data_IF_945176550192
#
_entry.id   IF_945176550192
#
_cell.length_a   1.000
_cell.length_b   1.000
_cell.length_c   1.000
_cell.angle_alpha   90.00
_cell.angle_beta   90.00
_cell.angle_gamma   90.00
#
_symmetry.space_group_name_H-M   'P 1'
#
loop_
_entity.id
_entity.type
_entity.pdbx_description
1 polymer ?
#
# COMPACT_ATOMS: atom_id res chain seq x y z
N UNK A 1 21.28 4.29 -24.79
CA UNK A 1 20.82 3.16 -25.24
C UNK A 1 19.38 2.88 -25.77
N UNK A 2 18.84 4.29 -25.81
CA UNK A 2 17.96 3.56 -27.28
C UNK A 2 16.05 3.50 -26.98
N UNK A 3 15.30 4.35 -27.31
CA UNK A 3 15.04 5.31 -28.59
C UNK A 3 14.18 6.22 -28.47
N UNK A 4 14.00 7.49 -28.95
CA UNK A 4 13.03 8.33 -29.34
C UNK A 4 12.23 7.88 -30.17
N UNK A 5 10.77 8.13 -29.86
CA UNK A 5 10.29 8.49 -31.39
C UNK A 5 9.27 10.19 -31.49
N UNK A 6 9.66 10.75 -31.82
CA UNK A 6 8.85 12.12 -32.05
C UNK A 6 8.11 12.07 -33.28
N UNK A 7 6.75 12.40 -33.09
CA UNK A 7 6.48 13.34 -34.28
C UNK A 7 5.77 14.37 -33.84
N UNK A 8 6.23 15.42 -34.82
CA UNK A 8 5.58 17.00 -34.36
C UNK A 8 4.17 16.93 -35.15
N UNK A 9 3.45 17.59 -35.18
CA UNK A 9 3.21 18.60 -36.54
C UNK A 9 2.43 19.59 -35.73
N UNK A 10 3.05 21.16 -36.21
CA UNK A 10 2.64 22.31 -35.49
C UNK A 10 1.19 22.64 -36.30
N UNK A 11 0.94 24.40 -35.50
CA UNK A 11 -0.38 24.95 -35.79
C UNK A 11 -0.83 25.74 -37.19
N UNK A 12 -2.30 25.47 -37.42
CA UNK A 12 -2.61 26.70 -37.53
C UNK A 12 -4.11 27.13 -37.46
N UNK A 13 -4.31 28.39 -37.32
CA UNK A 13 -5.46 29.32 -37.07
C UNK A 13 -6.92 29.73 -38.01
N UNK A 14 -8.01 29.82 -37.27
CA UNK A 14 -8.73 30.74 -37.81
C UNK A 14 -10.09 30.60 -38.54
N UNK A 15 -10.78 31.53 -38.31
CA UNK A 15 -12.59 31.79 -38.46
C UNK A 15 -13.52 30.82 -38.47
N UNK A 16 -14.28 31.65 -37.44
CA UNK A 16 -15.96 31.95 -37.83
C UNK A 16 -16.31 32.87 -39.28
N UNK A 17 -17.80 32.41 -39.96
CA UNK A 17 -18.84 33.29 -39.69
C UNK A 17 -20.23 33.04 -39.47
N UNK A 18 -20.98 33.33 -38.08
CA UNK A 18 -22.34 33.69 -38.63
C UNK A 18 -23.41 33.20 -39.09
N UNK A 19 -24.56 33.34 -39.34
CA UNK A 19 -25.87 33.83 -39.18
C UNK A 19 -27.23 32.38 -40.15
N UNK A 20 -28.05 32.55 -40.11
CA UNK A 20 -29.53 32.78 -39.53
C UNK A 20 -30.30 31.85 -39.79
N UNK A 21 -31.66 32.15 -39.04
CA UNK A 21 -33.33 32.33 -39.11
C UNK A 21 -34.16 30.81 -39.16
N UNK A 22 -35.55 30.71 -38.89
CA UNK A 22 -36.42 31.65 -38.81
C UNK A 22 -37.19 30.63 -38.25
N UNK A 23 -38.63 30.91 -37.67
CA UNK A 23 -40.12 30.86 -37.63
C UNK A 23 -40.30 29.45 -37.13
N UNK A 24 -41.86 29.28 -36.22
CA UNK A 24 -42.72 29.76 -36.17
C UNK A 24 -43.27 28.53 -36.65
N UNK A 25 -44.63 28.68 -35.74
CA UNK A 25 -46.24 28.74 -34.47
C UNK A 25 -47.21 27.97 -34.26
N UNK A 26 -47.36 27.89 -33.21
CA UNK A 26 -48.86 27.15 -32.89
C UNK A 26 -49.53 25.75 -32.57
N UNK A 27 -49.46 25.87 -30.88
CA UNK A 27 -51.09 25.45 -30.69
C UNK A 27 -52.23 24.90 -31.23
N UNK A 28 -52.27 23.80 -30.71
CA UNK A 28 -53.95 23.92 -30.44
C UNK A 28 -54.11 22.59 -28.82
N UNK A 29 -55.06 23.16 -28.22
CA UNK A 29 -55.83 21.64 -27.39
C UNK A 29 -56.64 20.55 -27.55
N UNK A 30 -56.79 19.62 -27.14
CA UNK A 30 -58.38 19.47 -25.93
C UNK A 30 -58.39 17.54 -26.44
N UNK A 31 -58.71 17.49 -25.21
CA UNK A 31 -58.91 15.72 -24.44
C UNK A 31 -59.78 14.89 -25.58
N UNK A 32 -60.02 13.96 -25.71
CA UNK A 32 -60.44 12.55 -24.85
C UNK A 32 -60.35 11.18 -25.45
N UNK A 33 -60.32 10.34 -24.51
CA UNK A 33 -61.07 8.81 -24.37
C UNK A 33 -60.58 8.05 -25.47
N UNK A 34 -60.11 7.06 -24.61
CA UNK A 34 -59.72 5.77 -24.81
C UNK A 34 -60.56 4.78 -25.75
N UNK A 35 -59.97 4.26 -26.71
CA UNK A 35 -60.44 2.80 -27.25
C UNK A 35 -59.28 1.59 -27.10
N UNK A 36 -59.88 0.80 -26.28
CA UNK A 36 -59.04 -0.63 -26.72
C UNK A 36 -58.38 -1.28 -28.17
N UNK A 37 -57.32 -1.58 -28.83
CA UNK A 37 -56.84 -2.61 -29.26
C UNK A 37 -55.37 -3.17 -28.86
N UNK A 38 -55.29 -4.40 -29.20
CA UNK A 38 -53.80 -5.49 -29.26
C UNK A 38 -52.56 -5.11 -30.33
N UNK A 39 -51.70 -5.28 -29.73
CA UNK A 39 -50.62 -6.01 -30.31
C UNK A 39 -49.27 -6.05 -29.98
N UNK A 40 -48.31 -7.06 -29.88
CA UNK A 40 -47.17 -7.61 -30.08
C UNK A 40 -46.22 -7.39 -28.85
N UNK A 41 -45.95 -8.36 -28.33
CA UNK A 41 -45.00 -8.96 -27.68
C UNK A 41 -43.14 -8.01 -28.16
N UNK A 42 -42.62 -7.42 -27.15
CA UNK A 42 -41.52 -7.08 -27.13
C UNK A 42 -40.56 -7.71 -25.80
N UNK A 43 -39.56 -8.66 -25.94
CA UNK A 43 -39.00 -9.07 -25.40
C UNK A 43 -38.12 -7.75 -24.44
N UNK A 44 -38.48 -7.65 -22.45
CA UNK A 44 -37.93 -7.45 -21.80
C UNK A 44 -36.37 -8.41 -21.19
N UNK A 45 -35.33 -8.07 -21.11
CA UNK A 45 -34.40 -8.90 -21.22
C UNK A 45 -33.72 -8.68 -19.59
N UNK A 46 -34.90 -8.46 -18.96
CA UNK A 46 -34.85 -8.19 -17.47
C UNK A 46 -35.10 -9.07 -16.36
N UNK A 47 -35.71 -10.42 -16.57
CA UNK A 47 -36.18 -11.34 -15.77
C UNK A 47 -35.19 -12.77 -15.54
N UNK A 48 -33.76 -12.95 -16.08
CA UNK A 48 -32.90 -13.42 -16.46
C UNK A 48 -31.65 -13.52 -15.53
N UNK A 49 -31.32 -12.90 -13.99
CA UNK A 49 -29.91 -13.06 -13.52
C UNK A 49 -30.46 -13.29 -12.07
N UNK A 50 -31.85 -13.44 -11.95
CA UNK A 50 -32.47 -14.06 -10.16
C UNK A 50 -32.34 -15.43 -9.83
N UNK A 51 -31.18 -16.01 -10.40
CA UNK A 51 -30.95 -17.36 -9.95
C UNK A 51 -29.67 -17.79 -9.82
N UNK A 52 -28.44 -16.99 -9.16
CA UNK A 52 -27.18 -17.84 -8.49
C UNK A 52 -27.26 -17.77 -7.64
N UNK A 53 -27.05 -19.53 -7.06
CA UNK A 53 -27.46 -19.70 -5.23
C UNK A 53 -26.45 -18.96 -4.78
N UNK A 54 -26.79 -18.08 -3.37
CA UNK A 54 -25.93 -17.57 -2.54
C UNK A 54 -25.11 -18.81 -2.15
N UNK A 55 -23.65 -18.87 -2.45
CA UNK A 55 -22.81 -20.13 -2.01
C UNK A 55 -22.69 -19.44 -0.73
N UNK A 56 -23.38 -20.08 0.43
CA UNK A 56 -22.88 -19.62 1.53
C UNK A 56 -21.47 -20.76 1.78
N UNK A 57 -20.51 -20.19 1.68
CA UNK A 57 -19.11 -21.27 2.23
C UNK A 57 -19.55 -21.14 3.52
N UNK A 58 -19.35 -22.44 3.97
CA UNK A 58 -19.22 -22.54 5.55
C UNK A 58 -18.43 -22.12 6.16
N UNK A 59 -18.43 -20.99 6.98
CA UNK A 59 -17.45 -20.53 8.08
C UNK A 59 -16.46 -21.55 8.34
N UNK A 60 -14.98 -21.70 7.79
CA UNK A 60 -14.10 -22.91 8.07
C UNK A 60 -14.41 -22.66 9.60
N UNK A 61 -14.35 -24.07 9.64
CA UNK A 61 -13.76 -24.60 11.53
C UNK A 61 -12.72 -23.97 11.78
N UNK A 62 -12.28 -23.63 13.36
CA UNK A 62 -11.04 -23.32 13.73
C UNK A 62 -9.88 -24.06 13.58
N UNK A 63 -10.24 -25.54 13.40
CA UNK A 63 -9.41 -26.56 12.78
C UNK A 63 -9.43 -26.89 11.24
N UNK A 64 -9.96 -25.72 10.30
CA UNK A 64 -9.51 -26.37 9.15
C UNK A 64 -8.65 -24.67 8.83
N UNK A 65 -9.07 -23.24 9.70
CA UNK A 65 -8.19 -22.48 9.53
C UNK A 65 -6.45 -22.77 10.25
N UNK A 66 -6.65 -23.45 10.91
CA UNK A 66 -5.22 -23.91 11.53
C UNK A 66 -4.64 -24.83 10.35
N UNK A 67 -5.28 -25.66 9.88
CA UNK A 67 -4.84 -26.75 9.02
C UNK A 67 -4.23 -25.89 7.40
N UNK A 68 -4.93 -24.95 7.11
CA UNK A 68 -4.67 -24.44 6.36
C UNK A 68 -3.49 -23.35 6.45
N UNK A 69 -3.58 -23.09 7.53
CA UNK A 69 -1.29 -21.92 8.05
C UNK A 69 -0.86 -22.95 7.90
N UNK A 70 -0.94 -24.04 8.75
CA UNK A 70 -0.27 -25.02 8.68
C UNK A 70 0.49 -25.23 6.90
N UNK A 71 -0.05 -25.53 6.00
CA UNK A 71 -0.09 -26.37 4.66
C UNK A 71 0.27 -24.50 3.90
N UNK A 72 -0.12 -23.33 4.51
CA UNK A 72 0.78 -22.50 3.37
C UNK A 72 2.15 -22.60 4.33
N UNK A 73 2.39 -22.37 5.48
CA UNK A 73 3.93 -22.59 5.82
C UNK A 73 4.98 -23.81 5.32
N UNK A 74 4.36 -24.87 5.46
CA UNK A 74 5.12 -25.88 4.61
C UNK A 74 5.17 -25.55 3.30
N UNK A 75 4.42 -24.83 2.41
CA UNK A 75 4.67 -24.80 1.15
C UNK A 75 5.30 -23.48 0.63
N UNK A 76 5.69 -23.15 1.35
CA UNK A 76 6.42 -22.02 1.33
C UNK A 76 8.01 -22.14 1.73
N UNK A 77 8.27 -23.34 2.28
CA UNK A 77 9.72 -23.77 2.66
C UNK A 77 10.48 -24.02 1.55
N UNK A 78 11.66 -23.74 1.49
CA UNK A 78 12.21 -23.56 -0.21
C UNK A 78 11.82 -23.01 -1.19
N UNK A 79 10.74 -22.43 -1.39
CA UNK A 79 10.43 -21.34 -2.15
C UNK A 79 11.74 -20.28 -2.39
N UNK A 80 12.09 -20.79 -3.88
CA UNK A 80 13.60 -19.46 -4.08
C UNK A 80 13.36 -18.13 -4.60
N UNK A 81 11.66 -18.06 -4.88
CA UNK A 81 11.75 -16.43 -5.92
C UNK A 81 10.57 -15.80 -4.95
N UNK A 82 10.35 -14.75 -4.98
CA UNK A 82 9.57 -13.84 -4.33
C UNK A 82 8.24 -13.90 -5.42
N UNK A 83 8.02 -13.95 -6.59
CA UNK A 83 6.75 -14.14 -7.27
C UNK A 83 6.06 -15.49 -7.11
N UNK A 84 6.89 -16.52 -6.98
CA UNK A 84 6.31 -17.72 -6.12
C UNK A 84 5.76 -17.95 -4.64
N UNK A 85 6.55 -17.01 -4.44
CA UNK A 85 5.75 -17.03 -2.71
C UNK A 85 4.66 -15.96 -2.53
N UNK A 86 4.86 -14.52 -3.04
CA UNK A 86 3.44 -14.47 -3.67
C UNK A 86 1.89 -14.69 -4.01
N UNK A 87 2.71 -15.58 -4.85
CA UNK A 87 1.07 -16.75 -4.95
C UNK A 87 0.82 -17.86 -4.32
N UNK A 88 1.78 -17.85 -3.74
CA UNK A 88 1.54 -19.16 -2.29
C UNK A 88 0.53 -17.82 -1.25
N UNK A 89 0.67 -17.06 -1.33
CA UNK A 89 0.22 -16.24 -0.35
C UNK A 89 -0.99 -15.94 -0.32
N UNK A 90 -1.19 -15.27 -1.98
CA UNK A 90 -2.49 -15.16 -2.79
C UNK A 90 -3.78 -16.37 -2.60
N UNK A 91 -3.17 -17.57 -2.97
CA UNK A 91 -3.70 -18.76 -2.70
C UNK A 91 -4.48 -18.95 -1.59
N UNK A 92 -3.16 -18.89 -0.29
CA UNK A 92 -3.81 -18.61 0.97
C UNK A 92 -4.91 -17.73 1.14
N UNK A 93 -4.63 -16.33 0.43
CA UNK A 93 -5.66 -15.13 1.11
C UNK A 93 -7.17 -15.84 0.48
N UNK A 94 -7.36 -16.67 -0.49
CA UNK A 94 -8.43 -17.33 -1.64
C UNK A 94 -9.80 -17.55 -0.44
N UNK A 95 -8.75 -18.85 0.26
CA UNK A 95 -9.78 -19.45 1.84
C UNK A 95 -10.03 -18.73 2.68
N UNK A 96 -10.00 -16.93 2.90
CA UNK A 96 -10.76 -16.26 3.18
C UNK A 96 -11.15 -15.04 2.62
N UNK A 97 -11.82 -15.40 1.29
CA UNK A 97 -12.95 -14.70 0.17
C UNK A 97 -11.89 -13.13 -0.26
N UNK A 98 -10.63 -13.61 0.23
CA UNK A 98 -9.52 -12.47 -0.37
C UNK A 98 -8.60 -12.70 -1.89
N UNK A 99 -9.94 -12.57 -3.16
CA UNK A 99 -9.47 -12.69 -4.26
C UNK A 99 -7.85 -11.87 -4.86
N UNK A 100 -7.88 -9.94 -3.99
CA UNK A 100 -7.11 -9.10 -4.08
C UNK A 100 -5.98 -9.26 -3.19
N UNK A 101 -5.03 -9.31 -3.67
CA UNK A 101 -3.45 -8.98 -2.43
C UNK A 101 -2.71 -8.17 -2.98
N UNK A 102 -2.37 -6.93 -2.09
CA UNK A 102 -1.32 -6.23 -2.61
C UNK A 102 -0.06 -5.80 -1.60
N UNK A 103 1.05 -5.84 -1.58
CA UNK A 103 2.38 -5.54 -0.99
C UNK A 103 2.87 -4.59 -1.27
N UNK A 104 3.22 -3.65 -0.61
CA UNK A 104 4.06 -1.99 -1.17
C UNK A 104 4.73 -2.16 0.21
N UNK A 105 6.30 -1.74 -0.41
CA UNK A 105 7.68 -1.71 0.30
C UNK A 105 7.70 0.18 0.10
N UNK A 106 7.92 0.60 1.59
CA UNK A 106 8.04 2.22 1.76
C UNK A 106 9.23 2.59 1.39
N UNK A 107 10.33 1.28 1.47
CA UNK A 107 12.20 1.88 2.39
C UNK A 107 12.69 1.05 1.38
N UNK A 108 12.47 1.00 0.09
CA UNK A 108 13.51 0.91 -0.98
C UNK A 108 14.10 -0.57 -0.77
N UNK A 109 12.67 -1.70 -0.71
CA UNK A 109 12.98 -2.95 -1.21
C UNK A 109 12.07 -3.26 -2.35
N UNK A 110 12.61 -4.35 -3.10
CA UNK A 110 11.47 -4.88 -4.09
C UNK A 110 9.83 -4.45 -3.90
N UNK A 111 10.15 -4.20 -5.72
CA UNK A 111 8.35 -3.76 -5.83
C UNK A 111 7.20 -3.71 -5.51
N UNK A 112 6.16 -2.89 -5.91
CA UNK A 112 4.68 -2.93 -5.25
C UNK A 112 3.93 -4.40 -6.21
N UNK A 113 4.00 -5.23 -5.50
CA UNK A 113 3.29 -6.54 -6.04
C UNK A 113 1.66 -6.37 -5.63
N UNK A 114 1.27 -5.70 -6.70
CA UNK A 114 -0.28 -5.35 -6.50
C UNK A 114 -1.09 -6.65 -7.79
N UNK A 115 -1.91 -7.62 -6.93
CA UNK A 115 -3.19 -8.33 -7.71
C UNK A 115 -4.09 -8.06 -7.46
N UNK A 116 -3.99 -6.57 -7.96
CA UNK A 116 -5.54 -5.42 -8.22
C UNK A 116 -5.95 -5.81 -9.00
N UNK A 117 -7.37 -5.72 -9.65
CA UNK A 117 -7.70 -5.13 -10.80
C UNK A 117 -7.03 -3.64 -11.36
N UNK A 118 -6.76 -4.33 -12.78
CA UNK A 118 -5.72 -3.41 -13.83
C UNK A 118 -6.18 -2.18 -13.67
N UNK A 119 -7.90 -1.94 -14.02
CA UNK A 119 -8.29 -0.87 -14.16
C UNK A 119 -8.09 0.26 -12.93
N UNK A 120 -8.25 -0.60 -11.39
CA UNK A 120 -7.64 0.20 -10.31
C UNK A 120 -6.18 0.70 -9.75
N UNK A 121 -5.62 0.05 -10.44
CA UNK A 121 -4.07 0.17 -10.98
C UNK A 121 -3.78 1.52 -11.35
N UNK A 122 -4.16 1.71 -12.82
CA UNK A 122 -4.37 2.24 -13.02
C UNK A 122 -4.59 3.72 -13.00
N UNK A 123 -6.07 4.07 -12.41
CA UNK A 123 -6.72 4.90 -11.45
C UNK A 123 -6.05 5.30 -10.53
N UNK A 124 -5.52 4.54 -9.50
CA UNK A 124 -4.70 4.98 -8.68
C UNK A 124 -3.39 5.45 -8.93
N UNK A 125 -2.75 5.42 -9.48
CA UNK A 125 -1.43 6.01 -10.92
C UNK A 125 -2.34 7.26 -11.37
N UNK A 126 -3.04 7.64 -12.32
CA UNK A 126 -3.36 8.54 -12.70
C UNK A 126 -3.99 9.80 -11.97
N UNK A 127 -4.49 9.67 -10.38
CA UNK A 127 -5.16 10.42 -9.42
C UNK A 127 -3.82 10.55 -8.37
N UNK A 128 -2.72 10.29 -8.16
CA UNK A 128 -1.66 10.55 -7.42
C UNK A 128 -1.55 9.71 -6.28
N UNK A 129 -2.41 8.92 -6.20
CA UNK A 129 -3.15 8.37 -4.76
C UNK A 129 -2.56 7.58 -4.03
N UNK A 130 -1.07 7.18 -4.35
CA UNK A 130 0.12 7.41 -3.53
C UNK A 130 0.62 8.40 -2.71
N UNK A 131 0.14 9.61 -2.78
CA UNK A 131 0.33 10.75 -1.87
C UNK A 131 -0.52 11.16 -0.89
N UNK A 132 -1.56 10.48 -0.66
CA UNK A 132 -2.33 10.78 -0.05
C UNK A 132 -3.24 9.41 0.50
N UNK A 133 -2.69 7.89 0.49
CA UNK A 133 -3.46 7.13 0.51
C UNK A 133 -3.61 7.24 2.13
N UNK A 134 -4.54 7.32 2.89
CA UNK A 134 -4.73 6.95 4.08
C UNK A 134 -4.38 5.41 4.83
N UNK A 135 -4.28 4.33 4.30
CA UNK A 135 -3.67 3.18 4.38
C UNK A 135 -2.12 3.49 5.04
N UNK A 136 -2.10 3.75 4.18
CA UNK A 136 -0.10 4.44 4.48
C UNK A 136 0.09 5.14 4.97
N UNK A 137 -0.55 6.26 5.45
CA UNK A 137 -0.93 7.10 6.86
C UNK A 137 -1.28 6.68 7.85
N UNK A 138 -2.00 5.38 7.95
CA UNK A 138 -2.42 4.75 9.47
C UNK A 138 -1.34 3.59 9.42
N UNK A 139 -0.76 3.44 8.56
CA UNK A 139 0.08 2.08 8.95
C UNK A 139 1.55 2.95 9.40
N UNK A 140 1.95 3.82 9.42
CA UNK A 140 2.88 4.62 9.84
C UNK A 140 2.88 4.61 11.29
N UNK A 141 1.18 4.42 11.80
CA UNK A 141 1.00 5.12 13.12
C UNK A 141 0.28 3.64 13.88
N UNK A 142 0.54 2.34 13.49
CA UNK A 142 -0.34 1.23 14.15
C UNK A 142 0.63 0.32 13.29
N UNK A 143 0.94 -0.90 14.77
CA UNK A 143 1.67 -2.35 14.62
C UNK A 143 0.94 -3.77 14.26
N UNK A 144 -0.23 -3.33 14.32
CA UNK A 144 -0.68 -4.71 14.22
C UNK A 144 -2.27 -4.32 13.06
N UNK A 145 -2.62 -5.29 12.36
CA UNK A 145 -3.54 -4.85 11.33
C UNK A 145 -4.78 -4.39 11.34
N UNK A 146 -5.29 -3.61 10.46
CA UNK A 146 -6.65 -2.63 10.92
C UNK A 146 -7.45 -2.82 9.51
N UNK A 147 -9.34 -2.99 9.61
CA UNK A 147 -9.53 -2.62 7.90
C UNK A 147 -9.85 -1.59 7.94
N UNK A 148 -10.43 -1.68 6.57
CA UNK A 148 -10.44 -0.57 5.74
C UNK A 148 -11.64 0.78 6.15
N UNK A 149 -12.48 0.28 7.19
CA UNK A 149 -13.45 0.92 7.23
C UNK A 149 -13.37 1.63 8.50
N UNK A 150 -12.44 0.83 9.68
CA UNK A 150 -12.02 1.79 10.83
C UNK A 150 -10.92 2.87 9.67
N UNK A 151 -10.72 3.25 8.87
CA UNK A 151 -9.97 4.12 8.10
C UNK A 151 -10.90 5.18 7.28
N UNK A 152 -11.85 4.79 6.92
CA UNK A 152 -12.42 5.29 6.16
C UNK A 152 -13.67 6.28 7.02
N UNK A 153 -13.80 5.75 8.38
CA UNK A 153 -14.75 6.36 9.63
C UNK A 153 -13.98 7.04 10.41
N UNK A 154 -12.60 7.47 9.98
CA UNK A 154 -11.55 7.94 11.11
C UNK A 154 -11.99 9.46 11.08
N UNK A 155 -11.89 10.33 12.33
CA UNK A 155 -12.41 11.13 11.94
C UNK A 155 -11.19 12.55 11.49
N UNK A 156 -9.94 11.59 11.50
CA UNK A 156 -8.72 12.53 10.76
C UNK A 156 -8.86 12.04 8.99
N UNK A 157 -9.46 11.42 8.51
CA UNK A 157 -9.53 10.96 7.39
C UNK A 157 -10.78 12.14 6.38
N UNK A 158 -9.94 12.70 5.57
CA UNK A 158 -10.43 13.64 4.35
C UNK A 158 -11.40 13.16 3.59
N UNK A 159 -11.97 14.09 2.82
CA UNK A 159 -13.14 13.68 2.03
C UNK A 159 -12.12 13.27 0.81
N UNK A 160 -11.14 13.73 0.34
CA UNK A 160 -10.53 13.29 -0.83
C UNK A 160 -9.37 12.05 -0.41
N UNK A 161 -9.43 11.64 0.43
CA UNK A 161 -8.94 10.33 1.20
C UNK A 161 -9.93 8.94 0.94
N UNK A 162 -11.48 9.53 1.61
CA UNK A 162 -12.50 8.98 1.72
C UNK A 162 -12.79 8.11 -0.36
N UNK A 163 -12.58 9.27 -0.99
CA UNK A 163 -12.62 9.21 -2.00
C UNK A 163 -11.79 7.68 -2.99
N UNK A 164 -10.73 7.92 -2.27
CA UNK A 164 -9.60 6.60 -2.58
C UNK A 164 -10.77 5.05 -2.27
N UNK A 165 -11.16 4.96 -1.69
CA UNK A 165 -12.12 3.93 -1.04
C UNK A 165 -13.35 4.08 -2.08
N UNK A 166 -13.71 5.09 -2.69
CA UNK A 166 -15.58 4.45 -2.99
C UNK A 166 -15.02 4.47 -4.43
N UNK A 167 -13.87 4.86 -5.04
CA UNK A 167 -13.60 4.48 -6.16
C UNK A 167 -12.89 3.22 -6.35
N UNK A 168 -11.90 2.50 -5.25
CA UNK A 168 -11.67 1.13 -5.20
C UNK A 168 -12.83 0.19 -5.56
N UNK A 169 -13.62 -0.24 -4.37
CA UNK A 169 -14.89 -0.36 -4.38
C UNK A 169 -15.83 -0.41 -5.71
N UNK A 170 -15.60 0.86 -6.19
CA UNK A 170 -16.57 0.38 -8.12
C UNK A 170 -15.43 -0.77 -8.68
N UNK A 171 -14.18 -0.69 -8.83
CA UNK A 171 -13.37 -1.59 -9.28
C UNK A 171 -13.49 -3.17 -8.59
N UNK A 172 -14.30 -3.37 -7.70
CA UNK A 172 -14.64 -4.32 -6.86
C UNK A 172 -13.90 -4.58 -5.63
N UNK A 173 -12.94 -4.22 -5.23
CA UNK A 173 -12.10 -3.49 -3.67
C UNK A 173 -13.16 -3.07 -2.92
N UNK A 174 -14.36 -3.60 -2.36
CA UNK A 174 -15.30 -2.88 -1.29
C UNK A 174 -14.75 -3.02 0.09
N UNK A 175 -14.31 -4.06 0.62
CA UNK A 175 -13.78 -4.18 1.94
C UNK A 175 -12.77 -4.94 2.05
N UNK A 176 -11.54 -4.63 3.05
CA UNK A 176 -10.30 -5.20 3.06
C UNK A 176 -9.84 -5.05 4.38
N UNK A 177 -8.29 -5.76 4.76
CA UNK A 177 -7.70 -5.06 5.84
C UNK A 177 -6.30 -4.91 5.19
N UNK A 178 -5.37 -4.24 6.14
CA UNK A 178 -4.22 -3.69 5.83
C UNK A 178 -3.27 -4.20 6.98
N UNK A 179 -2.15 -4.82 6.84
CA UNK A 179 -0.89 -4.83 7.84
C UNK A 179 0.20 -4.35 7.80
N UNK A 180 0.50 -4.03 8.67
CA UNK A 180 1.92 -2.68 8.53
C UNK A 180 2.69 -3.42 8.92
N UNK A 181 4.38 -3.87 8.02
CA UNK A 181 5.07 -4.70 8.56
C UNK A 181 6.30 -3.87 8.45
N UNK A 182 6.70 -4.30 9.85
CA UNK A 182 8.02 -3.17 10.19
C UNK A 182 9.32 -4.62 10.10
N UNK A 183 10.67 -3.75 9.33
CA UNK A 183 11.58 -4.76 9.16
C UNK A 183 12.80 -4.08 10.09
N UNK A 184 13.79 -4.15 9.93
CA UNK A 184 15.02 -4.35 10.33
C UNK A 184 15.71 -2.79 10.68
N UNK A 185 15.28 -2.45 9.39
CA UNK A 185 16.57 -0.83 9.23
C UNK A 185 15.34 0.08 9.67
N UNK A 186 13.97 0.22 10.63
CA UNK A 186 12.56 0.96 10.47
C UNK A 186 12.53 0.82 8.87
N UNK A 187 12.21 -0.23 7.86
CA UNK A 187 11.30 -0.38 6.95
C UNK A 187 10.04 -0.28 7.23
N UNK A 188 9.45 0.24 6.65
CA UNK A 188 8.03 -0.05 6.40
C UNK A 188 7.72 -0.77 5.53
N UNK A 189 6.73 -2.07 5.38
CA UNK A 189 5.85 -2.38 4.16
C UNK A 189 4.68 -2.94 4.69
N UNK A 190 3.87 -2.80 3.67
CA UNK A 190 2.09 -2.71 3.79
C UNK A 190 1.35 -4.35 2.78
N UNK A 191 1.11 -5.09 3.70
CA UNK A 191 0.65 -6.08 2.95
C UNK A 191 -0.99 -6.12 2.95
N UNK A 192 -1.89 -5.51 1.77
CA UNK A 192 -3.38 -5.79 1.59
C UNK A 192 -3.84 -6.64 1.35
N UNK A 193 -5.12 -7.14 2.36
CA UNK A 193 -6.05 -8.10 1.48
C UNK A 193 -7.92 -7.79 0.92
N UNK A 194 -8.11 -7.77 -0.05
CA UNK A 194 -8.82 -6.98 -0.26
C UNK A 194 -10.35 -8.54 -0.66
N UNK A 195 -11.19 -8.03 -1.13
CA UNK A 195 -12.73 -8.41 -0.92
C UNK A 195 -13.47 -7.86 -2.01
N UNK A 196 -14.55 -8.78 -2.51
CA UNK A 196 -15.64 -8.25 -3.39
C UNK A 196 -16.72 -7.98 -2.20
N UNK A 197 -16.98 -8.80 -0.85
CA UNK A 197 -17.80 -9.12 -0.43
C UNK A 197 -17.84 -8.02 0.69
N UNK A 198 -19.45 -7.35 1.26
CA UNK A 198 -19.14 -6.50 2.05
C UNK A 198 -19.53 -7.01 3.68
N UNK A 199 -18.78 -8.16 4.09
CA UNK A 199 -19.01 -8.47 5.39
C UNK A 199 -17.66 -8.44 5.96
N UNK A 200 -17.78 -8.10 7.58
CA UNK A 200 -16.81 -7.95 8.18
C UNK A 200 -16.10 -8.66 8.14
N UNK A 201 -14.50 -8.68 8.29
CA UNK A 201 -13.50 -9.69 8.83
C UNK A 201 -14.23 -9.90 9.86
N UNK A 202 -13.54 -11.55 10.54
CA UNK A 202 -13.73 -11.80 12.04
C UNK A 202 -12.44 -12.10 12.13
N UNK A 203 -12.23 -11.22 13.52
CA UNK A 203 -10.84 -11.25 14.60
C UNK A 203 -9.84 -12.27 14.07
N UNK A 204 -10.40 -13.21 13.98
CA UNK A 204 -9.21 -14.68 13.50
C UNK A 204 -9.34 -14.82 12.24
N UNK A 205 -9.79 -14.11 11.40
CA UNK A 205 -8.87 -14.25 9.78
C UNK A 205 -8.42 -13.11 9.85
N UNK A 206 -8.70 -12.26 10.56
CA UNK A 206 -7.51 -10.76 10.10
C UNK A 206 -6.04 -11.58 11.34
N UNK A 207 -6.00 -12.26 12.11
CA UNK A 207 -4.93 -12.80 12.84
C UNK A 207 -4.26 -13.66 12.01
N UNK A 208 -5.19 -14.23 11.08
CA UNK A 208 -4.82 -15.69 10.62
C UNK A 208 -4.06 -14.93 8.88
N UNK A 209 -4.68 -13.87 8.52
CA UNK A 209 -3.91 -13.07 7.16
C UNK A 209 -2.95 -12.42 7.88
N UNK A 210 -3.14 -11.85 8.99
CA UNK A 210 -1.81 -10.68 9.69
C UNK A 210 -0.54 -11.87 9.81
N UNK A 211 -0.62 -12.82 10.43
CA UNK A 211 0.62 -14.14 10.46
C UNK A 211 1.00 -14.24 9.09
N UNK A 212 0.18 -14.51 8.29
CA UNK A 212 0.63 -15.28 6.91
C UNK A 212 1.92 -13.70 6.33
N UNK A 213 0.90 -12.58 6.19
CA UNK A 213 1.66 -11.77 5.71
C UNK A 213 2.91 -11.35 6.01
N UNK A 214 3.15 -11.34 7.85
CA UNK A 214 4.47 -11.32 8.59
C UNK A 214 5.62 -12.53 8.32
N UNK A 215 5.03 -13.87 8.01
CA UNK A 215 6.01 -14.90 7.82
C UNK A 215 6.21 -14.73 6.12
N UNK A 216 5.60 -14.36 5.21
CA UNK A 216 5.74 -13.73 3.68
C UNK A 216 6.61 -12.59 3.86
N UNK A 217 6.65 -11.49 4.14
CA UNK A 217 7.54 -10.45 4.87
C UNK A 217 9.31 -10.66 5.09
N UNK A 218 9.04 -11.69 6.16
CA UNK A 218 10.02 -11.63 6.84
C UNK A 218 10.60 -13.07 5.79
N UNK A 219 10.49 -13.96 5.05
CA UNK A 219 11.06 -14.48 3.78
C UNK A 219 11.31 -13.86 2.62
N UNK A 220 10.73 -12.61 2.27
CA UNK A 220 11.11 -11.84 1.30
C UNK A 220 12.26 -11.03 1.57
N UNK A 221 12.51 -10.60 3.02
CA UNK A 221 14.05 -9.99 3.03
C UNK A 221 14.97 -11.11 3.29
N UNK A 222 14.47 -12.57 3.26
CA UNK A 222 15.91 -13.12 3.05
C UNK A 222 15.97 -13.55 1.66
N UNK A 223 15.07 -13.32 0.49
CA UNK A 223 15.58 -13.23 -1.06
C UNK A 223 16.01 -12.02 -1.21
N UNK A 224 16.18 -10.87 -0.64
CA UNK A 224 17.17 -9.75 -0.98
C UNK A 224 18.44 -10.51 -0.70
N UNK A 225 19.31 -10.78 -1.51
CA UNK A 225 21.14 -11.14 -1.46
C UNK A 225 21.60 -10.20 -0.23
N UNK A 226 22.67 -10.98 0.66
CA UNK A 226 23.39 -10.07 1.12
C UNK A 226 24.31 -9.00 0.64
N UNK A 227 24.34 -9.89 -0.88
CA UNK A 227 25.23 -8.92 -2.35
C UNK A 227 24.66 -7.53 -2.04
N UNK A 228 24.44 -7.15 -1.45
CA UNK A 228 23.81 -5.60 -1.42
C UNK A 228 23.81 -4.97 -0.25
N UNK A 229 23.75 -5.45 0.46
CA UNK A 229 23.79 -4.44 1.88
C UNK A 229 25.27 -3.53 1.62
N UNK A 230 25.28 -2.35 1.15
CA UNK A 230 26.25 -1.17 1.92
C UNK A 230 26.21 -1.92 3.35
N UNK A 231 27.54 -2.57 3.39
CA UNK A 231 28.04 -2.92 4.97
C UNK A 231 27.09 -2.00 5.74
N UNK A 232 26.30 -2.17 7.23
CA UNK A 232 26.80 -1.65 8.46
C UNK A 232 27.64 -0.55 8.30
N UNK A 233 27.74 0.63 7.94
CA UNK A 233 28.81 1.31 8.15
C UNK A 233 29.78 1.44 9.24
N UNK A 234 30.20 0.34 9.71
CA UNK A 234 30.34 0.22 11.31
C UNK A 234 30.99 0.55 11.65
N UNK A 235 30.31 1.35 12.27
CA UNK A 235 30.84 2.52 12.99
C UNK A 235 31.77 1.68 14.49
N UNK A 236 33.18 2.06 14.69
CA UNK A 236 34.49 1.58 15.36
C UNK A 236 33.37 2.16 16.73
N UNK A 237 33.98 0.90 17.83
CA UNK A 237 32.87 1.40 18.98
C UNK A 237 33.74 2.82 19.59
N UNK A 238 35.00 3.83 18.86
CA UNK A 238 34.61 5.01 19.57
C UNK A 238 33.64 6.05 18.83
N UNK A 239 33.55 5.65 17.40
CA UNK A 239 32.43 6.36 16.37
C UNK A 239 31.56 6.28 17.66
N UNK A 240 30.75 5.31 17.69
CA UNK A 240 29.53 4.68 18.68
C UNK A 240 29.58 5.63 19.78
N UNK A 241 30.59 5.07 20.24
CA UNK A 241 30.70 6.36 21.75
C UNK A 241 30.34 7.87 21.69
N UNK A 242 30.68 8.40 20.64
CA UNK A 242 30.42 9.72 20.20
C UNK A 242 29.30 10.06 19.85
N UNK A 243 29.08 9.59 19.24
CA UNK A 243 27.76 9.42 18.41
C UNK A 243 26.64 9.28 19.55
N UNK A 244 26.79 8.17 20.38
CA UNK A 244 25.69 8.14 21.60
C UNK A 244 25.89 9.24 22.40
N UNK A 245 27.17 9.92 22.78
CA UNK A 245 27.20 10.79 23.61
C UNK A 245 26.18 12.38 23.21
N UNK A 246 26.43 12.42 21.46
CA UNK A 246 25.55 13.34 20.69
C UNK A 246 24.39 12.97 20.74
N UNK A 247 23.55 11.48 21.01
CA UNK A 247 22.16 11.66 20.90
C UNK A 247 21.53 11.90 22.06
N UNK A 248 22.67 11.71 22.88
CA UNK A 248 22.21 12.45 24.31
C UNK A 248 22.68 13.63 24.64
N UNK A 249 22.65 14.41 23.95
CA UNK A 249 22.79 16.16 23.59
C UNK A 249 24.21 16.58 24.70
N UNK A 250 25.33 15.43 24.41
CA UNK A 250 26.34 16.30 25.13
C UNK A 250 27.30 17.16 23.39
N UNK A 251 27.42 17.89 24.34
CA UNK A 251 28.63 18.76 23.14
C UNK A 251 30.15 18.14 23.00
N UNK A 252 30.77 18.28 21.95
CA UNK A 252 32.28 17.87 21.67
C UNK A 252 33.07 18.15 22.80
N UNK A 253 32.93 18.97 23.73
CA UNK A 253 33.72 19.47 25.28
C UNK A 253 33.16 18.16 25.96
N UNK A 254 31.61 17.92 26.16
CA UNK A 254 31.27 17.42 27.42
C UNK A 254 31.55 15.74 27.16
N UNK A 255 32.20 15.42 25.60
CA UNK A 255 31.97 14.31 25.20
C UNK A 255 33.51 14.05 25.59
N UNK A 256 34.12 14.83 25.30
CA UNK A 256 35.90 14.42 25.41
C UNK A 256 35.64 14.70 26.67
N UNK A 257 35.65 15.13 27.63
CA UNK A 257 35.53 14.93 29.29
C UNK A 257 34.98 13.46 29.75
N UNK A 258 33.71 12.96 28.65
CA UNK A 258 33.08 11.65 29.27
C UNK A 258 34.32 10.31 29.17
N UNK A 259 34.78 10.37 27.71
CA UNK A 259 35.29 9.70 27.11
C UNK A 259 36.91 9.87 27.72
N UNK A 260 37.09 11.00 27.90
CA UNK A 260 38.74 10.64 28.47
C UNK A 260 39.84 11.23 27.30
N UNK A 261 39.14 12.11 26.22
CA UNK A 261 39.73 12.43 24.91
C UNK A 261 39.62 13.85 24.40
N UNK A 262 40.82 14.40 23.68
CA UNK A 262 40.20 15.48 23.13
C UNK A 262 39.02 16.16 22.62
N UNK A 263 38.73 17.42 22.04
CA UNK A 263 37.84 18.09 21.62
C UNK A 263 37.92 17.60 20.12
N UNK A 264 38.73 17.69 19.58
CA UNK A 264 39.49 17.26 18.51
C UNK A 264 39.38 16.07 17.97
N UNK A 265 39.45 15.26 18.50
CA UNK A 265 39.68 13.59 18.87
C UNK A 265 37.71 13.61 18.61
N UNK A 266 36.56 13.98 19.04
CA UNK A 266 35.73 13.93 19.25
C UNK A 266 35.41 14.20 17.95
N UNK A 267 35.59 15.39 17.90
CA UNK A 267 35.46 15.93 16.06
C UNK A 267 35.84 14.97 14.64
N UNK A 268 36.81 14.61 14.99
CA UNK A 268 37.39 13.28 13.76
C UNK A 268 36.21 12.49 14.00
N UNK A 269 36.25 12.02 15.28
CA UNK A 269 35.30 10.32 15.07
C UNK A 269 33.53 11.00 14.54
N UNK A 270 32.95 12.06 14.56
CA UNK A 270 31.96 12.72 14.45
C UNK A 270 31.61 12.83 13.30
N UNK A 271 33.02 13.51 12.02
CA UNK A 271 33.59 13.51 10.69
C UNK A 271 33.09 12.02 10.24
N UNK A 272 33.90 11.45 10.89
CA UNK A 272 33.83 10.39 9.94
C UNK A 272 32.70 8.96 10.27
N UNK A 273 31.72 9.89 11.49
CA UNK A 273 30.39 9.08 11.64
C UNK A 273 29.76 9.72 10.20
N UNK A 274 29.85 10.95 10.11
CA UNK A 274 28.97 11.84 8.80
C UNK A 274 29.07 11.37 7.50
N UNK A 275 30.64 10.53 7.32
CA UNK A 275 31.05 10.00 6.03
C UNK A 275 30.00 8.79 5.86
N UNK A 276 30.00 8.18 6.75
CA UNK A 276 29.47 6.25 7.27
C UNK A 276 28.43 6.66 6.79
N UNK A 277 27.41 7.85 7.43
CA UNK A 277 25.91 7.37 7.51
C UNK A 277 25.47 8.65 6.91
N UNK A 278 26.52 8.70 5.40
CA UNK A 278 26.05 9.91 4.47
C UNK A 278 25.42 11.24 5.00
N UNK A 279 25.82 11.77 5.81
CA UNK A 279 25.34 12.99 6.18
C UNK A 279 26.15 14.06 6.98
N UNK A 280 25.88 15.40 7.12
CA UNK A 280 26.99 16.55 7.57
C UNK A 280 25.93 16.96 8.63
N UNK A 281 24.92 16.10 9.69
CA UNK A 281 24.52 17.03 10.68
C UNK A 281 24.66 16.14 11.75
N UNK A 282 24.80 16.63 12.68
CA UNK A 282 25.54 15.89 13.71
C UNK A 282 23.71 15.40 14.55
N UNK A 283 22.75 16.08 14.32
CA UNK A 283 21.42 15.68 14.86
C UNK A 283 21.40 14.47 13.77
N UNK A 284 21.49 14.60 12.29
CA UNK A 284 20.78 13.78 11.47
C UNK A 284 21.72 12.19 11.78
N UNK A 285 23.07 12.23 11.89
CA UNK A 285 23.76 11.43 12.06
C UNK A 285 23.22 10.50 13.78
N UNK A 286 22.87 11.68 14.58
CA UNK A 286 22.45 10.67 15.70
C UNK A 286 20.97 10.04 15.52
N UNK A 287 20.03 10.42 15.07
CA UNK A 287 18.69 9.61 14.11
C UNK A 287 18.99 8.82 13.43
N UNK A 288 19.92 8.71 12.57
CA UNK A 288 20.34 7.87 11.31
C UNK A 288 20.60 6.65 12.66
N UNK A 289 22.29 6.95 13.11
CA UNK A 289 22.43 5.74 13.91
C UNK A 289 21.56 5.08 14.99
N UNK A 290 20.22 5.60 15.50
CA UNK A 290 19.28 5.21 16.11
C UNK A 290 18.57 4.72 15.49
N UNK A 291 18.06 4.71 14.09
CA UNK A 291 17.04 4.06 13.32
C UNK A 291 17.53 2.94 12.56
N UNK A 292 18.83 2.55 12.66
CA UNK A 292 19.56 1.48 12.09
C UNK A 292 19.93 0.71 13.25
N UNK A 293 19.69 1.03 14.21
CA UNK A 293 20.21 0.35 15.62
C UNK A 293 21.24 0.22 15.94
N UNK A 294 22.32 0.96 15.61
CA UNK A 294 24.06 1.43 15.80
C UNK A 294 24.22 1.62 17.21
N UNK A 295 23.54 2.35 17.75
CA UNK A 295 23.40 2.91 19.19
C UNK A 295 22.01 2.67 19.50
N UNK A 296 21.76 2.92 20.95
CA UNK A 296 20.74 2.67 21.92
C UNK A 296 21.15 3.91 23.11
N UNK A 297 19.58 4.63 22.64
CA UNK A 297 19.70 5.69 24.51
C UNK A 297 19.48 5.49 25.61
#
# INVERSE_FOLDING_TARGET
MAMLARRQLCPYQGRRPDATGCGGEKMEHSSKTAVTQRRRLTNSVSDRLSLVPSVHFPMATSEALAAHFGRFIDQTDGVAHSEELFDLLSAFALNFDCPWIAYHSLSGGPAIMPKYPDEWQQRYFEMGYDRIDPIIKMSRKRASAFRWSEVYNDIGTTEEERRLFDEAATCGLRSGISVPLHGSDASLAIMSFAQLGGCEFQNKTITYLQLAALHFHLKLENFADPIGFEKDPRLSSREKECILWTARGKSSREIGIILGITVNTVNFHIKSVFRKLDTSSRTVAAIKAINAGIIEL
#
